data_IF_786060678080
#
_entry.id   IF_786060678080
#
_cell.length_a   1.000
_cell.length_b   1.000
_cell.length_c   1.000
_cell.angle_alpha   90.00
_cell.angle_beta   90.00
_cell.angle_gamma   90.00
#
_symmetry.space_group_name_H-M   'P 1'
#
loop_
_entity.id
_entity.type
_entity.pdbx_description
1 polymer ?
#
# COMPACT_ATOMS: atom_id res chain seq x y z
N UNK A 1 11.07 -41.65 8.59
CA UNK A 1 10.40 -41.79 7.50
C UNK A 1 9.92 -40.45 7.07
N UNK A 2 10.42 -39.03 6.54
CA UNK A 2 9.48 -38.25 5.61
C UNK A 2 9.29 -37.25 6.25
N UNK A 3 10.69 -36.17 6.56
CA UNK A 3 11.03 -34.83 6.53
C UNK A 3 10.74 -34.23 5.26
N UNK A 4 10.76 -34.63 4.26
CA UNK A 4 11.21 -34.22 3.16
C UNK A 4 9.98 -33.21 2.13
N UNK A 5 8.52 -33.75 2.98
CA UNK A 5 7.33 -33.09 2.10
C UNK A 5 7.00 -31.66 2.03
N UNK A 6 7.17 -31.27 3.62
CA UNK A 6 7.06 -29.61 4.39
C UNK A 6 7.92 -28.86 3.53
N UNK A 7 9.15 -28.68 2.83
CA UNK A 7 9.80 -27.74 2.27
C UNK A 7 9.03 -27.45 1.17
N UNK A 8 8.67 -28.37 0.34
CA UNK A 8 8.18 -28.21 -0.79
C UNK A 8 7.12 -27.08 -0.92
N UNK A 9 6.25 -27.01 -0.49
CA UNK A 9 5.10 -26.31 0.02
C UNK A 9 5.39 -24.75 0.05
N UNK A 10 6.08 -24.44 0.99
CA UNK A 10 6.92 -23.28 1.36
C UNK A 10 7.34 -22.40 -0.12
N UNK A 11 8.04 -23.42 -0.92
CA UNK A 11 8.95 -22.64 -2.02
C UNK A 11 8.07 -22.35 -3.14
N UNK A 12 7.04 -23.00 -3.08
CA UNK A 12 6.06 -23.05 -4.45
C UNK A 12 5.38 -21.92 -4.38
N UNK A 13 5.10 -21.44 -2.75
CA UNK A 13 4.65 -19.56 -2.60
C UNK A 13 4.97 -18.78 -2.76
N UNK A 14 6.52 -18.77 -2.34
CA UNK A 14 7.98 -17.80 -2.79
C UNK A 14 8.13 -17.47 -4.09
N UNK A 15 8.17 -18.76 -4.56
CA UNK A 15 8.11 -18.55 -6.34
C UNK A 15 7.39 -17.76 -7.38
N UNK A 16 5.83 -18.03 -6.71
CA UNK A 16 4.77 -17.09 -7.70
C UNK A 16 5.06 -15.45 -7.11
N UNK A 17 4.98 -15.05 -5.93
CA UNK A 17 5.42 -13.58 -5.88
C UNK A 17 6.39 -12.98 -6.48
N UNK A 18 7.69 -14.00 -6.61
CA UNK A 18 9.32 -13.30 -7.11
C UNK A 18 8.56 -13.29 -8.70
N UNK A 19 7.92 -13.95 -9.17
CA UNK A 19 7.78 -13.99 -10.56
C UNK A 19 6.82 -13.20 -11.06
N UNK A 20 5.93 -12.78 -10.58
CA UNK A 20 5.23 -11.54 -10.90
C UNK A 20 5.66 -10.23 -10.80
N UNK A 21 6.80 -9.50 -9.85
CA UNK A 21 7.52 -8.70 -9.60
C UNK A 21 8.87 -9.00 -10.95
N UNK A 22 9.57 -10.10 -11.37
CA UNK A 22 10.46 -10.26 -12.78
C UNK A 22 9.55 -10.24 -13.74
N UNK A 23 8.32 -10.36 -13.91
CA UNK A 23 7.25 -10.34 -14.83
C UNK A 23 7.30 -8.97 -15.15
N UNK A 24 6.97 -7.97 -13.89
CA UNK A 24 6.67 -6.14 -14.54
C UNK A 24 8.19 -5.73 -14.81
N UNK A 25 9.50 -6.24 -14.43
CA UNK A 25 10.75 -5.51 -14.61
C UNK A 25 10.92 -5.89 -16.18
N UNK A 26 10.40 -7.41 -16.77
CA UNK A 26 10.82 -7.74 -17.94
C UNK A 26 9.39 -6.55 -18.99
N UNK A 27 8.54 -6.09 -18.41
CA UNK A 27 7.78 -5.11 -19.37
C UNK A 27 7.83 -4.09 -18.76
N UNK A 28 8.91 -3.52 -18.34
CA UNK A 28 9.70 -2.23 -18.22
C UNK A 28 9.01 -1.62 -17.15
N UNK A 29 8.38 -2.35 -16.40
CA UNK A 29 8.03 -1.57 -14.87
C UNK A 29 8.51 -1.94 -13.59
N UNK A 30 9.92 -1.99 -13.87
CA UNK A 30 11.29 -2.06 -13.03
C UNK A 30 10.61 -0.34 -11.51
N UNK A 31 11.24 -1.38 -10.42
CA UNK A 31 11.26 -0.06 -9.26
C UNK A 31 11.65 1.14 -9.70
N UNK A 32 12.57 1.09 -10.29
CA UNK A 32 13.25 2.67 -10.52
C UNK A 32 12.32 3.67 -11.33
N UNK A 33 11.81 3.15 -12.59
CA UNK A 33 10.56 3.47 -13.75
C UNK A 33 9.32 3.48 -12.85
N UNK A 34 8.81 2.40 -12.17
CA UNK A 34 8.03 2.96 -11.36
C UNK A 34 7.47 3.71 -10.38
N UNK A 35 9.28 4.36 -9.61
CA UNK A 35 8.95 5.58 -8.88
C UNK A 35 9.16 6.98 -9.26
N UNK A 36 9.97 6.48 -10.80
CA UNK A 36 9.76 8.09 -11.46
C UNK A 36 8.50 8.52 -12.15
N UNK A 37 7.55 7.12 -12.49
CA UNK A 37 6.60 7.47 -13.04
C UNK A 37 5.13 8.40 -11.85
N UNK A 38 5.43 7.16 -10.66
CA UNK A 38 4.66 7.48 -9.36
C UNK A 38 4.92 8.90 -8.92
N UNK A 39 6.39 9.72 -9.43
CA UNK A 39 6.97 10.62 -8.73
C UNK A 39 6.36 12.41 -9.48
N UNK A 40 6.45 12.06 -10.94
CA UNK A 40 5.48 12.73 -11.71
C UNK A 40 4.28 12.81 -11.45
N UNK A 41 3.58 11.66 -11.65
CA UNK A 41 2.16 11.96 -11.39
C UNK A 41 1.61 12.50 -10.19
N UNK A 42 2.09 12.19 -9.20
CA UNK A 42 2.12 13.02 -8.29
C UNK A 42 2.21 13.95 -8.04
N UNK A 43 3.25 14.90 -8.52
CA UNK A 43 3.81 16.18 -8.84
C UNK A 43 2.61 16.80 -9.28
N UNK A 44 2.03 16.16 -10.57
CA UNK A 44 0.88 16.88 -11.15
C UNK A 44 -0.34 17.33 -10.48
N UNK A 45 -0.77 16.37 -9.82
CA UNK A 45 -1.75 15.96 -8.66
C UNK A 45 -1.76 17.07 -7.80
N UNK A 46 -0.29 17.05 -6.74
CA UNK A 46 0.08 18.35 -5.96
C UNK A 46 -0.50 19.30 -6.38
N UNK A 47 0.01 20.31 -7.75
CA UNK A 47 0.01 21.25 -8.63
C UNK A 47 -1.66 21.30 -8.95
N UNK A 48 -2.22 20.28 -9.07
CA UNK A 48 -3.67 20.53 -9.68
C UNK A 48 -4.43 20.88 -7.98
N UNK A 49 -4.39 20.07 -6.73
CA UNK A 49 -4.59 20.02 -5.50
C UNK A 49 -4.04 22.15 -5.15
N UNK A 50 -3.12 22.57 -5.60
CA UNK A 50 -2.85 23.67 -4.89
C UNK A 50 -3.44 24.73 -5.98
N UNK A 51 -3.97 24.67 -7.23
CA UNK A 51 -4.88 25.23 -7.77
C UNK A 51 -6.43 25.32 -7.35
N UNK A 52 -6.71 23.99 -6.71
CA UNK A 52 -7.98 24.13 -6.20
C UNK A 52 -7.97 24.38 -4.87
N UNK A 53 -7.06 24.69 -4.14
CA UNK A 53 -6.84 25.41 -2.95
C UNK A 53 -7.48 23.80 -2.42
N UNK A 54 -7.15 22.86 -2.90
CA UNK A 54 -7.22 21.79 -1.93
C UNK A 54 -5.92 20.95 -0.68
N UNK A 55 -4.81 21.35 -0.87
CA UNK A 55 -4.05 21.71 0.06
C UNK A 55 -4.11 21.86 1.30
N UNK A 56 -4.11 20.98 2.46
CA UNK A 56 -4.25 21.04 4.05
C UNK A 56 -2.52 21.63 4.37
N UNK A 57 -2.51 22.28 4.89
CA UNK A 57 -0.84 22.30 5.17
C UNK A 57 -0.74 23.08 6.19
N UNK A 58 -1.76 23.30 7.50
CA UNK A 58 -1.98 24.29 8.35
C UNK A 58 -2.97 24.19 9.14
N UNK A 59 -3.40 22.96 9.17
CA UNK A 59 -4.96 22.41 10.01
C UNK A 59 -4.43 21.47 10.89
N UNK A 60 -5.30 21.76 12.06
CA UNK A 60 -4.99 20.60 13.43
C UNK A 60 -4.57 18.92 12.77
N UNK A 61 -5.15 18.87 11.50
CA UNK A 61 -5.62 17.47 10.92
C UNK A 61 -4.12 17.62 10.25
N UNK A 62 -3.98 17.98 9.65
CA UNK A 62 -2.47 18.30 8.89
C UNK A 62 -1.21 18.43 9.88
N UNK A 63 -1.56 18.70 11.12
CA UNK A 63 -0.16 18.57 11.85
C UNK A 63 -0.41 17.29 12.53
N UNK A 64 -1.16 16.65 12.83
CA UNK A 64 -1.13 15.65 13.64
C UNK A 64 -1.24 14.87 12.58
N UNK A 65 -1.58 14.28 11.34
CA UNK A 65 -0.86 13.38 10.24
C UNK A 65 0.60 13.68 10.10
N UNK A 66 1.10 15.11 9.56
CA UNK A 66 2.29 15.38 9.74
C UNK A 66 3.32 14.59 10.48
N UNK A 67 2.93 14.94 11.87
CA UNK A 67 3.93 14.33 12.92
C UNK A 67 3.75 12.63 12.90
N UNK A 68 2.32 11.85 12.12
CA UNK A 68 2.84 10.94 12.54
C UNK A 68 3.72 10.39 11.57
N UNK A 69 3.94 10.60 10.29
CA UNK A 69 4.40 10.21 8.86
C UNK A 69 5.94 10.71 9.56
N UNK A 70 6.16 11.74 10.24
CA UNK A 70 7.58 11.94 10.42
C UNK A 70 7.91 10.88 11.24
N UNK A 71 7.38 10.39 12.51
CA UNK A 71 7.94 9.85 13.41
C UNK A 71 7.74 7.49 12.76
N UNK A 72 7.16 7.66 11.63
CA UNK A 72 6.76 6.16 10.79
C UNK A 72 8.29 6.44 9.72
N UNK A 73 9.01 7.52 9.37
CA UNK A 73 9.66 7.32 7.74
C UNK A 73 10.76 6.58 8.17
N UNK A 74 11.60 7.17 9.44
CA UNK A 74 13.10 6.43 9.94
C UNK A 74 12.75 5.07 9.90
N UNK A 75 11.58 4.72 10.39
CA UNK A 75 11.45 2.93 10.39
C UNK A 75 11.26 2.42 8.99
N UNK A 76 10.48 2.83 8.37
CA UNK A 76 10.25 2.61 6.78
C UNK A 76 11.47 2.79 6.54
N UNK A 77 12.14 3.43 6.16
CA UNK A 77 13.75 3.57 5.72
C UNK A 77 14.19 2.15 6.06
N UNK A 78 14.08 1.95 7.37
CA UNK A 78 14.92 0.80 7.76
C UNK A 78 14.53 -0.42 7.11
N UNK A 79 13.19 -0.58 6.98
CA UNK A 79 12.63 -1.32 5.92
C UNK A 79 12.47 -1.57 5.16
N UNK A 80 13.12 -0.71 4.58
CA UNK A 80 13.07 -0.78 2.42
C UNK A 80 14.03 -1.37 2.31
N UNK A 81 13.51 -2.67 1.38
CA UNK A 81 14.46 -3.86 1.19
C UNK A 81 14.79 -3.99 -0.48
N UNK A 82 14.07 -2.69 -1.12
CA UNK A 82 14.03 -2.33 -2.89
C UNK A 82 15.04 -2.24 -3.33
N UNK A 83 16.23 -1.89 -3.08
CA UNK A 83 17.40 -1.59 -3.32
C UNK A 83 17.43 0.40 -3.96
N UNK A 84 16.17 0.65 -3.88
CA UNK A 84 16.05 2.31 -4.23
C UNK A 84 15.74 2.52 -3.26
N UNK A 85 16.39 4.00 -2.89
CA UNK A 85 16.02 5.13 -1.91
C UNK A 85 14.77 5.73 -1.86
N UNK A 86 14.16 5.84 -1.70
CA UNK A 86 12.58 6.08 -1.09
C UNK A 86 12.73 7.71 -0.70
N UNK A 87 12.18 8.88 -1.72
CA UNK A 87 11.94 10.04 -1.46
C UNK A 87 10.60 9.92 -1.31
N UNK A 88 10.28 10.27 0.29
CA UNK A 88 9.16 10.06 0.99
C UNK A 88 8.38 11.28 0.87
N UNK A 89 7.53 11.78 0.35
CA UNK A 89 6.71 12.48 0.85
C UNK A 89 5.15 12.77 1.37
N UNK A 90 4.74 13.75 1.95
CA UNK A 90 3.65 13.49 2.20
C UNK A 90 2.53 14.93 1.74
N UNK A 91 1.53 14.74 1.30
CA UNK A 91 0.23 15.39 1.15
C UNK A 91 -0.87 15.12 1.81
N UNK A 92 -1.29 16.42 1.84
CA UNK A 92 -3.10 16.14 3.29
C UNK A 92 -4.27 16.65 2.29
N UNK A 93 -4.67 16.16 1.67
CA UNK A 93 -5.72 17.08 0.61
C UNK A 93 -7.04 17.17 1.51
N UNK A 94 -7.30 18.53 1.19
CA UNK A 94 -8.95 18.96 2.11
C UNK A 94 -10.08 18.13 0.85
N UNK A 95 -10.52 17.24 1.71
CA UNK A 95 -11.70 16.51 1.25
C UNK A 95 -12.44 15.55 2.18
N UNK A 96 -13.72 15.36 2.12
CA UNK A 96 -14.47 14.58 2.51
C UNK A 96 -14.53 13.20 2.36
N UNK A 97 -13.35 12.91 1.68
CA UNK A 97 -13.61 10.82 0.82
C UNK A 97 -12.68 10.11 2.13
N UNK A 98 -13.26 9.10 2.50
CA UNK A 98 -12.63 8.52 3.40
C UNK A 98 -11.28 6.97 2.33
N UNK A 99 -9.96 8.12 2.44
CA UNK A 99 -9.28 7.69 1.19
C UNK A 99 -7.93 8.30 1.98
N UNK A 100 -6.78 7.60 1.61
CA UNK A 100 -5.25 7.23 1.70
C UNK A 100 -4.53 6.35 1.10
N UNK A 101 -3.64 6.44 -0.29
CA UNK A 101 -2.85 6.04 -0.38
C UNK A 101 -1.34 6.66 -0.36
N UNK A 102 -0.35 5.37 -0.66
CA UNK A 102 0.79 5.28 -1.04
C UNK A 102 1.36 5.19 -2.59
N UNK A 103 1.78 6.24 -3.35
CA UNK A 103 2.50 5.65 -4.22
C UNK A 103 3.79 5.15 -4.73
N UNK A 104 4.37 4.69 -5.83
CA UNK A 104 5.77 3.98 -5.47
C UNK A 104 6.88 4.91 -4.71
N UNK A 105 7.67 4.34 -4.81
CA UNK A 105 9.22 5.16 -4.45
C UNK A 105 8.41 6.30 -2.87
N UNK A 106 7.67 6.49 -2.65
CA UNK A 106 7.03 6.60 -0.71
C UNK A 106 6.62 8.26 -0.90
N UNK A 107 5.44 8.35 -1.88
CA UNK A 107 4.42 9.71 -1.92
C UNK A 107 3.29 8.68 -1.66
N UNK A 108 3.31 9.63 -0.07
CA UNK A 108 1.87 9.63 0.69
C UNK A 108 1.11 10.36 1.20
N UNK A 109 -0.83 10.08 0.19
CA UNK A 109 -1.22 11.14 0.16
C UNK A 109 -2.43 10.86 1.24
N UNK A 110 -3.12 10.99 2.39
CA UNK A 110 -4.06 11.55 2.88
C UNK A 110 -5.12 12.33 3.02
N UNK A 111 -6.07 12.16 2.82
CA UNK A 111 -7.66 13.01 2.69
C UNK A 111 -7.62 13.04 4.29
N UNK A 112 -8.29 14.50 4.14
CA UNK A 112 -8.72 15.36 5.79
C UNK A 112 -10.10 13.94 6.08
N UNK A 113 -10.60 13.52 5.30
CA UNK A 113 -12.11 12.61 5.46
C UNK A 113 -12.12 11.64 6.26
N UNK A 114 -10.66 10.92 6.23
CA UNK A 114 -10.23 9.47 6.62
C UNK A 114 -10.00 9.91 7.83
N UNK A 115 -9.09 10.78 8.65
CA UNK A 115 -8.98 11.42 10.16
C UNK A 115 -10.14 11.66 10.62
N UNK A 116 -11.26 13.29 9.97
CA UNK A 116 -12.10 13.64 10.55
C UNK A 116 -13.29 12.92 10.58
N UNK A 117 -14.15 12.41 9.71
CA UNK A 117 -15.28 11.37 9.88
C UNK A 117 -14.61 10.35 10.54
N UNK A 118 -14.10 9.40 10.58
CA UNK A 118 -13.34 8.48 11.41
C UNK A 118 -13.48 8.77 12.67
N UNK A 119 -13.16 10.10 13.15
CA UNK A 119 -12.50 10.40 14.35
C UNK A 119 -11.49 9.81 14.94
N UNK A 120 -10.14 9.56 14.20
CA UNK A 120 -9.33 9.09 14.05
C UNK A 120 -8.49 9.27 15.04
N UNK A 121 -7.79 8.60 16.17
CA UNK A 121 -6.57 9.09 17.11
C UNK A 121 -5.21 8.94 16.29
N UNK A 122 -3.99 9.56 16.96
CA UNK A 122 -2.82 9.52 16.47
C UNK A 122 -2.33 7.94 15.74
N UNK A 123 -2.50 7.03 16.91
CA UNK A 123 -1.99 5.81 16.91
C UNK A 123 -2.68 4.97 15.75
N UNK A 124 -3.99 5.36 15.44
CA UNK A 124 -5.01 4.88 13.82
C UNK A 124 -4.22 5.31 13.03
N UNK A 125 -3.83 7.18 12.86
CA UNK A 125 -3.76 7.44 11.39
C UNK A 125 -2.01 6.61 11.26
N UNK A 126 -1.60 5.95 12.17
CA UNK A 126 -0.46 5.63 12.37
C UNK A 126 -0.29 4.27 11.58
N UNK A 127 -1.61 3.88 12.04
CA UNK A 127 -2.17 2.41 11.52
C UNK A 127 -2.36 2.52 10.07
N UNK A 128 -3.27 3.17 9.51
CA UNK A 128 -3.60 3.67 8.04
C UNK A 128 -2.40 4.09 7.49
N UNK A 129 -1.34 5.01 7.64
CA UNK A 129 -0.37 5.21 6.83
C UNK A 129 0.76 4.16 7.34
N UNK A 130 0.75 3.44 8.15
CA UNK A 130 1.60 2.16 8.65
C UNK A 130 1.86 1.13 7.38
N UNK A 131 -0.05 1.05 7.39
CA UNK A 131 -0.26 -0.12 6.43
C UNK A 131 -0.30 0.20 4.89
N UNK A 132 -0.38 1.84 4.24
CA UNK A 132 -0.26 2.15 2.73
C UNK A 132 1.07 2.03 2.76
N UNK A 133 2.49 2.61 3.61
CA UNK A 133 3.97 2.82 3.67
C UNK A 133 4.18 1.26 3.21
N UNK A 134 3.84 0.16 4.26
CA UNK A 134 4.06 -0.98 3.76
C UNK A 134 3.52 -1.62 2.17
N UNK A 135 2.81 -1.29 1.55
CA UNK A 135 2.59 -1.52 0.29
C UNK A 135 3.42 -0.79 -0.69
N UNK A 136 4.00 0.29 -0.37
CA UNK A 136 5.24 0.59 -1.29
C UNK A 136 6.81 0.25 -0.85
N UNK A 137 6.80 -0.32 -0.27
CA UNK A 137 7.78 -1.15 0.69
C UNK A 137 8.23 -2.30 0.15
N UNK A 138 6.72 -3.32 0.02
CA UNK A 138 7.14 -4.65 -0.24
C UNK A 138 6.38 -4.21 -2.05
N UNK A 139 6.50 -3.36 -2.48
CA UNK A 139 6.28 -3.29 -3.99
C UNK A 139 4.45 -4.01 -4.29
N UNK A 140 3.85 -3.49 -3.83
CA UNK A 140 2.51 -4.05 -4.11
C UNK A 140 2.11 -3.49 -5.44
N UNK A 141 2.04 -2.27 -5.69
CA UNK A 141 1.96 -1.96 -7.03
C UNK A 141 2.46 -2.31 -8.34
N UNK A 142 3.83 -2.82 -8.19
CA UNK A 142 4.65 -3.79 -9.11
C UNK A 142 4.13 -4.88 -9.02
N UNK A 143 3.64 -5.94 -7.65
CA UNK A 143 3.36 -7.12 -8.22
C UNK A 143 2.18 -6.57 -8.63
N UNK A 144 0.97 -6.25 -8.69
CA UNK A 144 -0.13 -6.11 -9.21
C UNK A 144 0.03 -6.15 -10.76
N UNK A 145 0.59 -4.65 -11.29
CA UNK A 145 1.37 -5.01 -12.38
C UNK A 145 1.58 -5.92 -13.37
N UNK A 146 2.77 -6.69 -12.79
CA UNK A 146 3.11 -8.30 -12.84
C UNK A 146 1.60 -8.94 -12.72
N UNK A 147 0.80 -9.26 -12.17
CA UNK A 147 -0.26 -10.56 -12.62
C UNK A 147 -1.05 -9.83 -13.43
N UNK A 148 -1.23 -8.37 -13.49
CA UNK A 148 -2.05 -7.70 -14.73
C UNK A 148 -1.62 -8.59 -16.19
N UNK A 149 -0.46 -7.84 -16.10
CA UNK A 149 0.71 -8.47 -17.31
C UNK A 149 0.59 -10.03 -17.80
N UNK A 150 0.41 -10.77 -16.96
CA UNK A 150 0.57 -11.97 -17.12
C UNK A 150 -0.95 -12.60 -17.51
N UNK A 151 -2.13 -12.03 -17.04
CA UNK A 151 -3.47 -12.30 -17.04
C UNK A 151 -3.35 -12.07 -18.40
N UNK A 152 -3.22 -10.70 -18.70
CA UNK A 152 -3.42 -10.32 -20.13
C UNK A 152 -2.66 -11.03 -21.10
N UNK A 153 -0.97 -11.52 -21.10
CA UNK A 153 -0.05 -13.02 -21.54
C UNK A 153 -1.53 -13.82 -21.83
N UNK A 154 -1.90 -14.20 -20.78
CA UNK A 154 -2.73 -15.35 -20.86
C UNK A 154 -4.00 -15.40 -21.78
N UNK A 155 -4.70 -14.29 -21.26
CA UNK A 155 -5.82 -14.29 -22.68
C UNK A 155 -5.67 -13.95 -23.91
N UNK A 156 -4.30 -13.18 -24.62
CA UNK A 156 -3.55 -12.88 -25.82
C UNK A 156 -3.51 -14.13 -26.16
N UNK A 157 -3.11 -15.39 -25.64
CA UNK A 157 -1.81 -16.43 -26.21
C UNK A 157 -3.19 -17.11 -26.96
N UNK A 158 -4.09 -17.08 -26.86
CA UNK A 158 -5.67 -17.34 -27.45
C UNK A 158 -5.72 -16.58 -29.04
N UNK A 159 -4.85 -15.48 -29.22
CA UNK A 159 -5.07 -14.64 -29.85
C UNK A 159 -3.83 -13.83 -30.73
N UNK A 160 -2.45 -14.73 -30.31
CA UNK A 160 -1.30 -14.50 -31.04
C UNK A 160 -0.76 -15.38 -31.97
N UNK A 161 -0.79 -15.21 -32.95
CA UNK A 161 -0.56 -15.50 -34.03
C UNK A 161 0.18 -14.56 -34.51
N UNK A 162 0.52 -13.45 -33.85
CA UNK A 162 0.96 -11.74 -34.44
C UNK A 162 2.26 -10.76 -33.40
N UNK A 163 3.11 -11.09 -33.93
CA UNK A 163 4.61 -10.52 -33.48
C UNK A 163 4.50 -9.31 -32.73
N UNK A 164 3.32 -8.31 -32.23
CA UNK A 164 3.35 -7.33 -31.53
C UNK A 164 3.31 -7.33 -30.04
N UNK A 165 2.40 -8.79 -29.23
CA UNK A 165 2.23 -8.59 -28.24
C UNK A 165 3.00 -7.97 -26.73
N UNK A 166 3.94 -8.15 -26.86
CA UNK A 166 4.98 -7.63 -26.17
C UNK A 166 5.07 -6.26 -25.78
N UNK A 167 5.24 -5.42 -26.94
CA UNK A 167 5.76 -3.93 -27.25
C UNK A 167 4.70 -3.67 -26.52
N UNK A 168 2.73 -3.96 -26.49
CA UNK A 168 1.63 -3.68 -26.50
C UNK A 168 1.27 -3.69 -24.45
N UNK A 169 1.92 -4.60 -24.13
CA UNK A 169 2.31 -4.88 -22.80
C UNK A 169 2.94 -4.29 -21.71
N UNK A 170 3.99 -2.93 -22.53
CA UNK A 170 4.92 -2.29 -21.89
C UNK A 170 4.38 -1.22 -21.91
N UNK A 171 3.69 -0.38 -23.11
CA UNK A 171 2.91 0.70 -22.44
C UNK A 171 1.61 0.68 -21.49
N UNK A 172 0.91 -0.53 -21.42
CA UNK A 172 -0.22 -0.89 -20.97
C UNK A 172 0.21 -1.05 -18.98
N UNK A 173 1.21 -1.35 -19.03
CA UNK A 173 1.75 -1.78 -17.68
C UNK A 173 2.15 0.07 -17.12
N UNK A 174 2.79 0.77 -18.20
CA UNK A 174 3.19 1.95 -17.72
C UNK A 174 2.03 2.91 -17.46
N UNK A 175 0.63 2.88 -18.11
CA UNK A 175 -0.46 3.67 -18.19
C UNK A 175 -0.86 2.96 -16.90
N UNK A 176 -0.70 1.70 -16.41
CA UNK A 176 -1.19 1.14 -15.21
C UNK A 176 -0.67 1.43 -13.93
N UNK A 177 0.53 1.57 -14.56
CA UNK A 177 1.64 2.26 -13.02
C UNK A 177 1.15 4.14 -12.57
N UNK A 178 0.44 4.26 -13.56
CA UNK A 178 0.10 5.26 -13.29
C UNK A 178 -1.39 5.84 -12.83
N UNK A 179 -1.91 4.54 -12.57
CA UNK A 179 -3.63 4.60 -12.16
C UNK A 179 -3.42 3.37 -11.00
N UNK A 180 -2.18 2.95 -10.73
CA UNK A 180 -1.87 1.84 -9.50
C UNK A 180 -2.15 2.27 -8.07
N UNK A 181 -2.44 3.28 -8.12
CA UNK A 181 -2.55 3.96 -6.67
C UNK A 181 -3.88 4.41 -5.98
N UNK A 182 -4.79 4.72 -7.40
CA UNK A 182 -6.09 4.85 -7.24
C UNK A 182 -7.31 4.07 -7.61
N UNK A 183 -7.68 3.11 -8.28
CA UNK A 183 -8.30 2.12 -8.19
C UNK A 183 -8.85 0.50 -8.47
N UNK A 184 -8.02 -0.07 -8.22
CA UNK A 184 -8.21 -1.72 -8.55
C UNK A 184 -7.51 -1.95 -7.04
N UNK A 185 -8.47 -2.59 -6.82
CA UNK A 185 -8.19 -3.59 -5.07
C UNK A 185 -6.76 -4.78 -4.84
N UNK A 186 -6.36 -4.72 -4.32
CA UNK A 186 -4.93 -5.10 -4.04
C UNK A 186 -5.62 -7.16 -3.44
N UNK A 187 -4.85 -7.91 -3.66
CA UNK A 187 -5.57 -9.25 -3.13
C UNK A 187 -4.97 -9.34 -1.92
N UNK A 188 -5.95 -10.26 -1.76
CA UNK A 188 -5.89 -11.01 -0.13
C UNK A 188 -4.60 -10.75 0.51
N UNK A 189 -4.09 -11.54 -0.02
CA UNK A 189 -2.63 -11.96 0.49
C UNK A 189 -1.43 -10.61 0.22
N UNK A 190 -1.71 -9.93 -0.47
CA UNK A 190 -0.93 -8.66 -0.27
C UNK A 190 -1.50 -7.47 0.72
N UNK A 191 -2.77 -7.50 0.67
CA UNK A 191 -3.66 -7.44 2.11
C UNK A 191 -2.77 -7.15 3.72
N UNK A 192 -2.94 -8.74 3.67
CA UNK A 192 -2.72 -9.40 4.82
C UNK A 192 -1.31 -9.28 4.93
N UNK A 193 -0.49 -8.78 3.92
CA UNK A 193 1.09 -8.38 4.14
C UNK A 193 1.38 -7.16 4.89
N UNK A 194 0.62 -6.02 4.37
CA UNK A 194 0.26 -4.62 4.75
C UNK A 194 -0.19 -4.43 5.64
N UNK A 195 -1.38 -5.51 6.27
CA UNK A 195 -1.34 -5.16 7.64
C UNK A 195 -0.29 -5.36 8.57
N UNK A 196 0.43 -7.20 8.37
CA UNK A 196 1.37 -7.39 9.10
C UNK A 196 2.75 -6.84 9.38
N UNK A 197 3.10 -6.22 8.34
CA UNK A 197 4.21 -4.76 8.07
C UNK A 197 4.00 -3.56 8.75
N UNK A 198 2.39 -3.36 8.60
CA UNK A 198 2.17 -2.34 8.97
C UNK A 198 1.73 -1.86 10.69
N UNK A 199 1.55 -2.87 11.01
CA UNK A 199 1.88 -3.31 12.69
C UNK A 199 2.86 -3.33 13.20
N UNK A 200 3.78 -4.26 12.57
CA UNK A 200 5.43 -3.92 13.13
C UNK A 200 5.88 -2.30 12.60
N UNK A 201 5.49 -1.36 11.73
CA UNK A 201 6.26 -0.55 11.62
C UNK A 201 5.60 1.17 12.46
N UNK A 202 4.45 0.53 12.70
CA UNK A 202 3.80 1.57 13.78
C UNK A 202 4.34 1.17 15.09
N UNK A 203 4.52 0.05 15.39
CA UNK A 203 4.71 -0.20 16.70
C UNK A 203 6.76 -0.36 16.82
N UNK A 204 7.34 -0.06 15.99
CA UNK A 204 8.62 0.49 16.03
C UNK A 204 8.50 1.81 15.86
N UNK A 205 7.70 2.82 15.54
CA UNK A 205 7.46 4.03 15.49
C UNK A 205 6.54 4.56 16.75
N UNK A 206 6.70 3.36 18.06
CA UNK A 206 6.03 3.77 19.29
C UNK A 206 4.56 3.72 19.11
N UNK A 207 3.94 3.58 18.21
CA UNK A 207 2.57 3.50 18.42
C UNK A 207 2.18 1.92 19.01
N UNK A 208 0.77 2.60 19.68
CA UNK A 208 0.13 1.17 20.03
C UNK A 208 -0.10 0.69 19.00
N UNK A 209 0.46 -1.23 18.29
CA UNK A 209 -0.26 -1.73 17.47
C UNK A 209 -2.01 -2.03 17.48
N UNK A 210 -2.87 -1.92 18.92
CA UNK A 210 -3.64 -2.69 19.11
C UNK A 210 -4.88 -1.26 18.24
N UNK A 211 -4.34 -0.43 18.15
CA UNK A 211 -4.97 0.78 17.27
C UNK A 211 -5.75 0.68 15.75
N UNK A 212 -5.08 -1.00 15.49
CA UNK A 212 -5.30 -1.00 14.37
C UNK A 212 -6.49 -2.18 14.19
N UNK A 213 -6.71 -2.63 15.16
CA UNK A 213 -7.59 -3.76 14.98
C UNK A 213 -9.00 -2.37 15.53
N UNK A 214 -8.84 -1.48 16.17
CA UNK A 214 -9.73 -0.76 16.47
C UNK A 214 -10.20 0.13 14.72
N UNK A 215 -8.98 0.48 14.58
CA UNK A 215 -9.63 1.19 12.66
C UNK A 215 -10.12 0.38 11.83
N UNK A 216 -9.81 -0.35 12.00
CA UNK A 216 -10.38 -1.88 11.12
C UNK A 216 -11.86 -2.21 11.43
N UNK A 217 -12.35 -1.96 12.78
CA UNK A 217 -13.59 -1.76 13.43
C UNK A 217 -14.12 -0.77 12.64
N UNK A 218 -13.55 0.24 13.01
CA UNK A 218 -14.59 1.70 12.92
C UNK A 218 -14.71 1.33 11.08
N UNK A 219 -13.66 1.02 10.12
CA UNK A 219 -13.58 0.78 8.63
C UNK A 219 -14.87 -0.08 8.49
N UNK A 220 -15.02 -1.35 9.17
CA UNK A 220 -16.06 -2.73 9.12
C UNK A 220 -17.52 -1.56 9.27
N UNK A 221 -17.65 -0.71 10.60
CA UNK A 221 -19.42 -0.03 10.56
C UNK A 221 -19.29 0.33 8.90
N UNK A 222 -18.14 1.48 7.97
CA UNK A 222 -18.99 2.07 6.80
C UNK A 222 -19.10 0.73 5.70
N UNK A 223 -18.92 -0.34 6.18
CA UNK A 223 -19.18 -1.52 4.88
C UNK A 223 -20.29 -1.47 4.07
N UNK A 224 -20.68 -1.77 3.01
CA UNK A 224 -22.09 -1.49 2.25
C UNK A 224 -22.72 -0.44 2.56
N UNK A 225 -21.97 0.84 3.21
CA UNK A 225 -22.82 2.52 3.13
C UNK A 225 -22.17 3.18 1.53
N UNK A 226 -21.46 2.39 0.84
CA UNK A 226 -20.81 3.59 0.03
C UNK A 226 -19.59 4.41 0.24
N UNK A 227 -19.81 4.76 1.56
CA UNK A 227 -19.31 5.94 2.21
C UNK A 227 -17.47 5.93 2.17
N UNK A 228 -16.73 4.96 1.84
CA UNK A 228 -15.22 4.76 1.96
C UNK A 228 -14.76 4.35 0.29
N UNK A 229 -14.29 5.04 -0.49
CA UNK A 229 -13.36 4.78 -1.27
C UNK A 229 -12.39 4.14 -0.80
N UNK A 230 -11.46 4.33 0.61
CA UNK A 230 -10.21 3.26 0.79
C UNK A 230 -10.67 1.79 1.12
N UNK A 231 -12.00 1.48 1.34
CA UNK A 231 -12.44 -0.07 1.10
C UNK A 231 -12.21 -0.82 0.14
N UNK A 232 -12.26 0.53 -0.89
CA UNK A 232 -12.80 0.25 -2.59
C UNK A 232 -11.31 -0.46 -2.77
N UNK A 233 -10.30 0.03 -2.38
CA UNK A 233 -8.95 -0.44 -2.92
C UNK A 233 -8.30 -1.81 -1.58
N UNK A 234 -9.03 -1.43 -0.66
CA UNK A 234 -8.10 -2.11 0.42
C UNK A 234 -9.81 -3.29 0.89
N UNK A 235 -10.31 -3.88 0.66
CA UNK A 235 -11.61 -5.11 0.92
C UNK A 235 -11.22 -5.13 2.42
N UNK A 236 -12.34 -4.85 3.38
CA UNK A 236 -12.46 -5.38 4.49
C UNK A 236 -12.84 -6.53 4.70
N UNK A 237 -12.32 -7.58 5.34
CA UNK A 237 -12.91 -9.31 5.97
C UNK A 237 -12.57 -9.32 7.07
N UNK A 238 -13.70 -10.35 7.68
CA UNK A 238 -12.84 -11.03 9.16
C UNK A 238 -12.07 -11.56 9.20
N UNK A 239 -11.59 -11.99 8.49
CA UNK A 239 -10.34 -12.98 8.42
C UNK A 239 -8.78 -11.79 8.63
N UNK A 240 -8.92 -10.47 8.07
CA UNK A 240 -8.05 -9.44 8.01
C UNK A 240 -7.74 -9.20 9.22
N UNK A 241 -9.10 -8.91 10.30
CA UNK A 241 -9.11 -9.10 11.78
C UNK A 241 -8.23 -9.76 12.76
N UNK A 242 -8.74 -10.97 12.21
CA UNK A 242 -8.41 -12.40 12.79
C UNK A 242 -7.05 -12.44 13.04
N UNK A 243 -6.49 -12.33 11.63
CA UNK A 243 -5.24 -12.50 11.46
C UNK A 243 -3.97 -11.30 11.86
N UNK A 244 -4.79 -10.05 12.34
CA UNK A 244 -4.05 -9.03 12.80
C UNK A 244 -3.73 -9.34 14.15
N UNK A 245 -4.93 -9.72 14.80
CA UNK A 245 -5.25 -10.40 16.25
C UNK A 245 -4.56 -11.33 16.34
N UNK A 246 -3.83 -11.96 15.70
CA UNK A 246 -3.04 -13.56 15.78
C UNK A 246 -1.57 -12.81 15.55
N UNK A 247 -1.25 -11.69 15.14
CA UNK A 247 0.31 -10.80 14.88
C UNK A 247 -0.06 -9.70 16.03
N UNK A 248 -0.44 -9.48 16.58
CA UNK A 248 -0.36 -8.44 17.66
C UNK A 248 0.28 -8.91 18.76
N UNK A 249 0.86 -9.55 19.45
CA UNK A 249 1.30 -9.90 20.22
C UNK A 249 2.65 -9.64 19.91
N UNK A 250 3.11 -10.03 19.10
CA UNK A 250 4.20 -9.73 18.43
C UNK A 250 4.82 -8.13 18.26
N UNK A 251 3.88 -7.54 17.53
CA UNK A 251 4.21 -5.83 17.30
C UNK A 251 3.67 -5.23 18.69
N UNK A 252 3.02 -6.17 19.61
CA UNK A 252 2.53 -5.12 21.05
C UNK A 252 4.22 -5.45 21.95
N UNK A 253 5.17 -6.82 21.94
CA UNK A 253 6.02 -7.05 21.97
C UNK A 253 7.32 -5.73 21.66
N UNK A 254 7.23 -5.79 20.15
CA UNK A 254 7.99 -4.43 19.86
C UNK A 254 7.87 -3.16 20.55
N UNK A 255 6.45 -2.73 20.49
CA UNK A 255 6.13 -1.25 21.29
C UNK A 255 6.68 -1.38 22.28
N UNK A 256 6.57 -2.45 23.77
CA UNK A 256 6.64 -2.73 24.58
C UNK A 256 8.34 -2.02 24.90
N UNK A 257 9.13 -2.66 24.25
CA UNK A 257 10.40 -2.37 24.47
C UNK A 257 11.24 -0.60 24.31
N UNK A 258 9.93 0.16 23.81
CA UNK A 258 9.96 1.61 23.65
C UNK A 258 9.35 2.87 24.39
N UNK A 259 8.89 1.77 25.65
CA UNK A 259 8.34 2.39 27.43
C UNK A 259 9.09 2.09 27.98
#
# INVERSE_FOLDING_TARGET
MNNKILLSFFAAGAVTLSGCSTLADFAGADTATLNATAAQSYNQMVQEARTKNQLDTSSSTYRRVNTVFNRLRPYADQMNQTGVKFDWQLTVLKSDQINAYVAPGGKVVVYTGIVNKLNLTDAEIAAVMGHEMVHALEEHAKSKIGAQALTGLALNVGKAYAGDAIGSLGSAALDLGAQVGVGLPYSRSLESRADQGGLILMARAGYNPQAAITLWEKMNKLEGTGGSSWLSTHPSNGERIAAMRKNLPAAQAIYNQRK
#
